data_IF_225557996971
#
_entry.id   IF_225557996971
#
_cell.length_a   1.000
_cell.length_b   1.000
_cell.length_c   1.000
_cell.angle_alpha   90.00
_cell.angle_beta   90.00
_cell.angle_gamma   90.00
#
_symmetry.space_group_name_H-M   'P 1'
#
loop_
_entity.id
_entity.type
_entity.pdbx_description
1 polymer ?
#
# COMPACT_ATOMS: atom_id res chain seq x y z
N UNK A 1 -2.20 10.70 -20.67
CA UNK A 1 -3.03 11.03 -19.28
C UNK A 1 -2.37 12.21 -18.42
N UNK A 2 -0.47 12.37 -18.78
CA UNK A 2 -0.02 12.96 -17.45
C UNK A 2 -0.30 14.41 -17.89
N UNK A 3 -0.14 14.81 -19.33
CA UNK A 3 0.03 16.09 -19.68
C UNK A 3 -1.34 16.60 -18.99
N UNK A 4 -2.31 16.05 -19.12
CA UNK A 4 -3.63 16.90 -18.65
C UNK A 4 -3.12 16.88 -16.76
N UNK A 5 -2.85 16.07 -16.42
CA UNK A 5 -2.26 16.59 -15.05
C UNK A 5 -1.54 17.95 -15.33
N UNK A 6 -0.76 18.28 -15.73
CA UNK A 6 0.28 19.04 -16.20
C UNK A 6 -0.32 20.27 -16.21
N UNK A 7 -1.27 20.48 -17.31
CA UNK A 7 -2.36 21.67 -18.15
C UNK A 7 -2.83 21.60 -16.79
N UNK A 8 -3.80 21.06 -15.64
CA UNK A 8 -4.16 21.02 -14.26
C UNK A 8 -3.25 21.99 -13.32
N UNK A 9 -2.32 21.79 -13.83
CA UNK A 9 -1.42 22.50 -12.24
C UNK A 9 -0.81 21.15 -11.20
N UNK A 10 -1.14 19.63 -11.65
CA UNK A 10 -0.52 18.73 -10.73
C UNK A 10 0.88 18.55 -10.96
N UNK A 11 1.23 18.57 -9.73
CA UNK A 11 2.89 18.21 -9.74
C UNK A 11 3.73 17.13 -9.13
N UNK A 12 2.45 16.17 -8.47
CA UNK A 12 2.44 14.81 -7.67
C UNK A 12 1.36 14.18 -8.36
N UNK A 13 1.63 12.98 -8.67
CA UNK A 13 0.85 11.69 -8.72
C UNK A 13 1.04 10.55 -8.17
N UNK A 14 0.07 10.18 -7.22
CA UNK A 14 0.08 8.68 -6.71
C UNK A 14 -0.45 7.42 -7.33
N UNK A 15 0.32 6.07 -7.30
CA UNK A 15 0.25 5.34 -8.26
C UNK A 15 0.30 4.20 -7.60
N UNK A 16 -0.42 3.36 -7.47
CA UNK A 16 0.21 1.83 -6.59
C UNK A 16 0.75 0.65 -8.05
N UNK A 17 1.83 0.14 -7.24
CA UNK A 17 2.44 -1.03 -8.63
C UNK A 17 1.61 -1.75 -7.87
N UNK A 18 1.02 -2.87 -8.81
CA UNK A 18 0.26 -4.20 -8.07
C UNK A 18 1.40 -4.95 -7.70
N UNK A 19 1.45 -5.54 -6.78
CA UNK A 19 2.01 -7.17 -6.37
C UNK A 19 2.53 -8.21 -7.17
N UNK A 20 0.66 -8.29 -6.74
CA UNK A 20 0.64 -9.71 -7.87
C UNK A 20 0.14 -9.57 -9.38
N UNK A 21 0.65 -8.56 -9.91
CA UNK A 21 1.03 -8.26 -11.40
C UNK A 21 2.59 -8.37 -11.32
N UNK A 22 3.57 -7.74 -10.79
CA UNK A 22 4.75 -7.98 -10.72
C UNK A 22 5.01 -9.71 -10.25
N UNK A 23 4.54 -10.19 -9.14
CA UNK A 23 4.76 -11.47 -9.11
C UNK A 23 3.53 -12.10 -8.54
N UNK A 24 2.95 -12.77 -9.67
CA UNK A 24 2.02 -13.25 -10.38
C UNK A 24 1.94 -14.60 -9.54
N UNK A 25 3.06 -15.52 -9.14
CA UNK A 25 3.47 -16.55 -8.55
C UNK A 25 4.75 -16.02 -7.95
N UNK A 26 4.88 -17.01 -6.34
CA UNK A 26 5.66 -17.26 -5.45
C UNK A 26 7.63 -16.88 -6.01
N UNK A 27 8.22 -16.23 -6.23
CA UNK A 27 9.60 -15.96 -7.00
C UNK A 27 9.42 -15.55 -8.57
N UNK A 28 8.59 -15.79 -8.97
CA UNK A 28 8.44 -15.31 -10.54
C UNK A 28 7.97 -13.83 -10.96
N UNK A 29 8.68 -13.24 -11.63
CA UNK A 29 8.79 -11.95 -11.91
C UNK A 29 8.09 -12.07 -13.32
N UNK A 30 6.76 -10.76 -13.17
CA UNK A 30 6.90 -10.77 -14.64
C UNK A 30 7.62 -9.45 -15.00
N UNK A 31 8.49 -9.37 -15.67
CA UNK A 31 9.61 -8.50 -16.23
C UNK A 31 8.53 -7.73 -17.53
N UNK A 32 7.95 -7.93 -18.17
CA UNK A 32 6.58 -7.27 -18.93
C UNK A 32 5.86 -6.37 -18.12
N UNK A 33 5.21 -6.61 -16.83
CA UNK A 33 4.84 -5.56 -15.81
C UNK A 33 6.01 -5.02 -14.90
N UNK A 34 6.60 -4.96 -15.04
CA UNK A 34 8.09 -4.18 -14.94
C UNK A 34 8.50 -3.10 -15.93
N UNK A 35 8.03 -3.73 -17.04
CA UNK A 35 9.06 -2.54 -18.12
C UNK A 35 7.35 -1.95 -18.06
N UNK A 36 5.94 -2.12 -18.07
CA UNK A 36 4.87 -1.26 -18.38
C UNK A 36 4.54 -0.27 -17.40
N UNK A 37 5.17 -0.49 -15.76
CA UNK A 37 5.09 0.56 -14.64
C UNK A 37 6.16 1.44 -15.22
N UNK A 38 7.41 1.31 -15.40
CA UNK A 38 8.60 1.76 -15.67
C UNK A 38 7.58 3.10 -16.89
N UNK A 39 7.76 2.57 -18.00
CA UNK A 39 6.74 3.31 -18.59
C UNK A 39 6.13 4.39 -18.59
N UNK A 40 4.79 3.70 -17.57
CA UNK A 40 4.11 5.10 -16.42
C UNK A 40 4.34 6.09 -15.77
N UNK A 41 6.09 5.14 -15.51
CA UNK A 41 6.54 6.40 -14.74
C UNK A 41 7.22 7.33 -15.07
N UNK A 42 7.97 6.57 -16.24
CA UNK A 42 8.89 7.46 -17.25
C UNK A 42 7.59 8.81 -17.70
N UNK A 43 6.59 8.59 -18.76
CA UNK A 43 5.64 9.40 -19.05
C UNK A 43 4.98 10.36 -17.77
N UNK A 44 5.14 10.03 -16.53
CA UNK A 44 5.03 11.20 -15.68
C UNK A 44 6.16 11.95 -15.84
N UNK A 45 6.98 11.36 -15.47
CA UNK A 45 7.92 12.00 -15.31
C UNK A 45 8.50 13.38 -16.43
N UNK A 46 8.72 12.86 -17.46
CA UNK A 46 8.28 13.79 -19.04
C UNK A 46 7.79 14.94 -18.73
N UNK A 47 6.10 14.47 -18.01
CA UNK A 47 5.50 15.77 -17.99
C UNK A 47 5.50 16.35 -17.00
N UNK A 48 6.83 16.26 -16.13
CA UNK A 48 7.11 16.96 -15.05
C UNK A 48 6.15 16.66 -13.57
N UNK A 49 5.20 15.61 -13.92
CA UNK A 49 4.95 15.09 -12.76
C UNK A 49 5.68 13.79 -11.79
N UNK A 50 5.74 14.25 -10.45
CA UNK A 50 6.58 13.31 -9.45
C UNK A 50 5.86 12.50 -9.16
N UNK A 51 6.16 11.07 -9.38
CA UNK A 51 5.42 9.85 -9.00
C UNK A 51 5.88 9.34 -7.65
N UNK A 52 4.45 9.48 -7.00
CA UNK A 52 4.75 8.37 -5.26
C UNK A 52 4.33 6.89 -5.53
N UNK A 53 4.97 5.92 -5.59
CA UNK A 53 4.83 4.64 -5.32
C UNK A 53 4.07 4.13 -4.46
N UNK A 54 3.50 3.49 -4.48
CA UNK A 54 2.16 3.01 -3.22
C UNK A 54 2.71 1.32 -3.55
N UNK A 55 3.17 0.76 -2.47
CA UNK A 55 3.81 -0.78 -2.61
C UNK A 55 2.44 -1.80 -2.43
N UNK A 56 1.49 -1.32 -1.54
CA UNK A 56 0.04 -2.02 -1.26
C UNK A 56 -1.24 -1.11 -1.05
N UNK A 57 -1.91 -1.43 -1.94
CA UNK A 57 -2.97 -0.86 -2.13
C UNK A 57 -4.63 -1.81 -2.06
N UNK A 58 -4.61 -2.54 -0.77
CA UNK A 58 -5.77 -3.76 -0.44
C UNK A 58 -5.64 -4.60 -1.28
N UNK A 59 -4.59 -5.00 -2.54
CA UNK A 59 -4.88 -6.13 -3.34
C UNK A 59 -3.29 -6.38 -2.74
N UNK A 60 -3.06 -8.01 -3.18
CA UNK A 60 -2.38 -9.53 -2.52
C UNK A 60 -2.29 -10.02 -3.72
N UNK A 61 -0.97 -11.11 -4.03
CA UNK A 61 -1.31 -11.90 -4.66
C UNK A 61 -1.66 -13.26 -4.17
N UNK A 62 -2.56 -14.11 -4.86
CA UNK A 62 -3.33 -14.67 -4.21
C UNK A 62 -2.39 -16.05 -3.89
N UNK A 63 -1.15 -16.24 -3.96
CA UNK A 63 -0.01 -17.10 -3.25
C UNK A 63 -0.24 -16.57 -1.86
N UNK A 64 0.14 -15.19 -1.73
CA UNK A 64 0.78 -14.60 0.02
C UNK A 64 -0.78 -14.50 0.63
N UNK A 65 -1.85 -14.32 -0.28
CA UNK A 65 -3.02 -14.76 0.83
C UNK A 65 -3.16 -15.83 1.34
N UNK A 66 -2.69 -16.58 0.44
CA UNK A 66 -3.06 -18.12 0.67
C UNK A 66 -2.56 -18.78 1.52
N UNK A 67 -1.12 -18.24 1.56
CA UNK A 67 -0.20 -18.20 2.64
C UNK A 67 -0.24 -17.56 4.06
N UNK A 68 -1.24 -16.83 4.37
CA UNK A 68 -1.76 -16.39 5.99
C UNK A 68 -1.29 -14.75 5.47
N UNK A 69 -0.83 -14.18 4.65
CA UNK A 69 -0.68 -13.00 4.11
C UNK A 69 -0.07 -12.21 4.98
N UNK A 70 0.06 -11.05 5.98
CA UNK A 70 0.75 -10.30 6.81
C UNK A 70 0.69 -10.34 8.05
N UNK A 71 -0.44 -11.33 8.65
CA UNK A 71 -0.90 -12.36 10.12
C UNK A 71 0.21 -12.90 10.45
N UNK A 72 0.81 -13.61 9.11
CA UNK A 72 2.05 -14.70 9.27
C UNK A 72 3.08 -13.69 9.31
N UNK A 73 4.17 -14.07 10.51
CA UNK A 73 5.60 -13.02 10.81
C UNK A 73 6.39 -13.28 9.43
N UNK A 74 6.66 -14.62 9.12
CA UNK A 74 7.44 -15.23 8.39
C UNK A 74 7.35 -14.29 7.03
N UNK A 75 5.75 -14.25 6.51
CA UNK A 75 5.77 -14.25 5.40
C UNK A 75 6.33 -12.39 5.35
N UNK A 76 5.71 -12.00 6.38
CA UNK A 76 5.99 -9.95 6.78
C UNK A 76 7.78 -9.96 6.47
N UNK A 77 8.14 -10.63 7.36
CA UNK A 77 9.69 -10.53 7.45
C UNK A 77 10.64 -10.97 5.62
N UNK A 78 10.24 -11.71 5.51
CA UNK A 78 10.20 -12.76 4.42
C UNK A 78 9.69 -12.16 3.39
N UNK A 79 8.59 -12.11 2.48
CA UNK A 79 7.84 -12.31 1.18
C UNK A 79 8.08 -10.76 1.12
N UNK A 80 7.37 -9.92 2.03
CA UNK A 80 7.29 -8.81 1.87
C UNK A 80 8.06 -8.10 1.99
N UNK A 81 8.99 -8.46 2.80
CA UNK A 81 10.60 -7.14 2.61
C UNK A 81 11.13 -7.19 1.20
N UNK A 82 11.15 -8.85 0.66
CA UNK A 82 11.62 -8.97 -0.06
C UNK A 82 11.28 -7.96 -2.10
N UNK A 83 9.94 -8.30 -1.49
CA UNK A 83 9.25 -7.36 -2.52
C UNK A 83 9.49 -6.01 -2.39
N UNK A 84 9.68 -5.54 -1.28
CA UNK A 84 9.86 -3.85 -1.18
C UNK A 84 10.82 -3.69 -1.38
N UNK A 85 11.97 -4.42 -1.16
CA UNK A 85 13.32 -4.40 -1.69
C UNK A 85 13.67 -4.45 -3.36
N UNK A 86 12.66 -5.25 -4.02
CA UNK A 86 12.38 -5.20 -4.97
C UNK A 86 11.83 -4.27 -6.06
N UNK A 87 10.97 -3.38 -5.20
CA UNK A 87 10.55 -2.38 -6.37
C UNK A 87 11.18 -1.20 -5.61
N UNK A 88 12.02 -0.97 -4.39
CA UNK A 88 12.69 -0.04 -5.01
C UNK A 88 13.89 -0.09 -5.08
N UNK A 89 14.59 -0.87 -5.67
CA UNK A 89 15.76 -1.65 -6.83
C UNK A 89 14.91 -1.48 -8.53
N UNK A 90 13.85 -1.53 -8.72
CA UNK A 90 13.56 -1.30 -9.87
C UNK A 90 12.64 -0.74 -10.37
N UNK A 91 12.57 0.39 -9.73
CA UNK A 91 11.73 2.23 -9.63
C UNK A 91 12.48 3.15 -8.76
N UNK A 92 12.84 2.93 -8.28
CA UNK A 92 13.78 3.91 -7.18
C UNK A 92 14.72 5.33 -8.27
N UNK A 93 14.73 5.11 -9.21
CA UNK A 93 15.52 6.29 -10.41
C UNK A 93 14.22 6.79 -10.73
N UNK A 94 13.11 5.99 -11.00
CA UNK A 94 11.89 6.92 -11.33
C UNK A 94 10.79 7.82 -10.28
N UNK A 95 11.01 6.73 -9.27
CA UNK A 95 10.00 7.43 -7.53
C UNK A 95 10.57 9.17 -7.29
N UNK A 96 9.88 9.61 -6.82
CA UNK A 96 9.45 10.73 -6.34
C UNK A 96 9.32 10.13 -4.50
N UNK A 97 8.80 9.52 -3.98
CA UNK A 97 8.64 8.89 -2.89
C UNK A 97 7.69 7.55 -2.90
N UNK A 98 7.58 7.34 -1.72
CA UNK A 98 6.89 5.95 -1.68
C UNK A 98 6.22 6.25 -0.72
N UNK A 99 5.36 5.07 -0.62
CA UNK A 99 3.67 4.77 0.42
C UNK A 99 4.11 2.97 0.67
N UNK A 100 4.06 2.52 2.04
CA UNK A 100 4.40 1.02 1.99
C UNK A 100 3.31 0.26 1.38
N UNK A 101 2.42 0.67 2.14
CA UNK A 101 0.74 0.59 2.19
C UNK A 101 -0.17 1.68 2.26
N UNK A 102 -1.00 1.72 1.58
CA UNK A 102 -2.13 2.82 1.70
C UNK A 102 -2.94 1.82 2.92
N UNK A 103 -3.51 2.88 4.00
CA UNK A 103 -5.14 2.83 4.86
C UNK A 103 -4.73 1.81 5.27
N UNK A 104 -3.60 1.03 6.22
CA UNK A 104 -3.77 -0.16 6.89
C UNK A 104 -4.79 -0.41 7.98
N UNK A 105 -5.38 0.56 8.74
CA UNK A 105 -6.46 0.68 9.56
C UNK A 105 -7.45 0.57 8.63
N UNK A 106 -7.60 1.26 7.40
CA UNK A 106 -8.98 0.60 6.17
C UNK A 106 -8.83 -0.75 6.04
N UNK A 107 -8.11 -0.93 5.40
CA UNK A 107 -8.02 -1.92 4.98
C UNK A 107 -7.79 -3.21 6.39
N UNK A 108 -7.59 -3.08 7.38
CA UNK A 108 -8.18 -4.30 8.59
C UNK A 108 -9.77 -4.23 8.92
N UNK A 109 -10.16 -2.88 8.96
CA UNK A 109 -11.13 -2.87 9.01
C UNK A 109 -12.26 -3.62 7.69
N UNK A 110 -11.89 -3.36 6.80
CA UNK A 110 -12.59 -3.55 5.54
C UNK A 110 -12.38 -5.27 5.40
N UNK A 111 -11.48 -5.78 5.74
CA UNK A 111 -11.21 -7.36 5.75
C UNK A 111 -11.59 -7.96 6.79
N UNK A 112 -11.78 -7.47 7.96
CA UNK A 112 -11.61 -8.37 9.40
C UNK A 112 -12.89 -8.13 10.35
N UNK A 113 -13.82 -6.93 9.33
CA UNK A 113 -15.12 -7.03 10.09
C UNK A 113 -16.63 -6.76 9.26
N UNK A 114 -16.79 -7.27 8.42
CA UNK A 114 -17.68 -7.84 7.53
C UNK A 114 -18.52 -6.96 6.69
N UNK A 115 -17.12 -6.05 5.73
CA UNK A 115 -17.74 -5.01 5.06
C UNK A 115 -17.20 -5.43 3.91
N UNK A 116 -16.87 -6.58 3.28
CA UNK A 116 -17.00 -7.17 2.21
C UNK A 116 -15.60 -7.34 1.56
N UNK A 117 -14.56 -6.49 1.86
CA UNK A 117 -13.18 -7.21 0.96
C UNK A 117 -12.50 -8.29 1.79
N UNK A 118 -11.71 -8.76 1.16
CA UNK A 118 -10.83 -9.41 1.32
C UNK A 118 -10.08 -9.42 2.71
N UNK A 119 -9.72 -10.48 3.30
CA UNK A 119 -10.35 -12.36 3.60
C UNK A 119 -11.87 -11.90 3.66
N UNK A 120 -12.69 -11.44 3.90
CA UNK A 120 -14.15 -11.09 4.05
C UNK A 120 -14.53 -11.84 5.65
N UNK A 121 -13.65 -11.73 6.59
CA UNK A 121 -14.20 -12.44 8.17
C UNK A 121 -14.94 -11.30 8.88
N UNK A 122 -15.35 -11.61 9.55
CA UNK A 122 -16.15 -11.01 10.63
C UNK A 122 -16.10 -11.21 12.04
N UNK A 123 -14.73 -10.90 12.77
CA UNK A 123 -14.09 -11.08 13.79
C UNK A 123 -13.26 -10.49 14.49
N UNK A 124 -13.78 -9.71 15.46
CA UNK A 124 -13.26 -8.27 16.59
C UNK A 124 -11.53 -8.95 16.51
N UNK A 125 -11.46 -10.02 17.06
CA UNK A 125 -10.12 -10.40 17.34
C UNK A 125 -8.93 -10.57 16.75
N UNK A 126 -9.34 -11.03 15.39
CA UNK A 126 -8.58 -11.12 14.69
C UNK A 126 -8.97 -9.93 13.05
N UNK A 127 -9.38 -8.36 13.68
CA UNK A 127 -9.39 -7.42 12.85
C UNK A 127 -8.38 -7.18 13.92
N UNK A 128 -8.17 -6.89 15.06
CA UNK A 128 -6.68 -6.41 16.14
C UNK A 128 -5.55 -6.80 15.91
N UNK A 129 -5.37 -8.00 15.59
CA UNK A 129 -4.27 -8.94 14.99
C UNK A 129 -3.97 -8.33 13.22
N UNK A 130 -4.73 -8.42 12.44
CA UNK A 130 -4.56 -7.88 10.96
C UNK A 130 -4.22 -6.61 11.19
N UNK A 131 -4.75 -5.66 11.98
CA UNK A 131 -4.36 -4.58 11.83
C UNK A 131 -2.81 -4.62 12.60
N UNK A 132 -2.89 -4.64 13.64
CA UNK A 132 -0.91 -4.75 14.07
C UNK A 132 -0.15 -5.60 13.23
N UNK A 133 -0.57 -6.37 12.15
CA UNK A 133 0.36 -7.33 11.50
C UNK A 133 0.62 -5.99 10.37
N UNK A 134 -0.45 -5.29 9.99
CA UNK A 134 -0.15 -4.78 8.60
C UNK A 134 0.49 -3.48 9.27
N UNK A 135 0.46 -2.70 10.33
CA UNK A 135 0.75 -1.83 10.66
C UNK A 135 2.55 -1.99 10.76
N UNK A 136 2.60 -2.97 11.44
CA UNK A 136 4.02 -3.84 11.24
C UNK A 136 4.56 -3.73 10.03
N UNK A 137 4.11 -4.49 9.09
CA UNK A 137 4.59 -4.67 8.01
C UNK A 137 4.76 -3.21 7.23
N UNK A 138 4.04 -2.14 7.60
CA UNK A 138 3.81 -0.98 6.88
C UNK A 138 5.20 0.04 7.52
N UNK A 139 5.37 -0.23 8.57
CA UNK A 139 6.85 -0.06 9.68
C UNK A 139 7.57 -0.62 9.24
N UNK A 140 8.32 -1.66 8.91
CA UNK A 140 9.00 -2.58 8.31
C UNK A 140 9.50 -2.18 6.96
N UNK A 141 8.35 -2.00 6.19
CA UNK A 141 8.53 -1.33 4.75
C UNK A 141 9.15 -0.02 5.03
N UNK A 142 8.31 1.11 5.51
CA UNK A 142 9.57 2.26 5.89
C UNK A 142 10.67 2.50 5.98
N UNK A 143 10.94 1.00 7.31
CA UNK A 143 12.63 1.38 7.55
C UNK A 143 13.24 0.90 6.56
N UNK A 144 13.02 0.60 5.46
CA UNK A 144 14.07 -0.49 4.26
C UNK A 144 14.00 0.52 3.26
N UNK A 145 12.91 1.42 2.80
CA UNK A 145 12.44 2.86 1.70
C UNK A 145 13.46 3.89 2.29
N UNK A 146 13.39 4.08 3.53
CA UNK A 146 14.04 5.21 4.26
C UNK A 146 15.48 5.02 3.77
N UNK A 147 16.19 3.99 3.18
CA UNK A 147 17.59 3.42 2.73
C UNK A 147 17.70 4.32 1.35
N UNK A 148 16.45 4.28 0.60
CA UNK A 148 16.83 4.75 -0.58
C UNK A 148 17.18 6.62 -1.11
N UNK A 149 16.80 6.92 0.45
CA UNK A 149 17.12 8.05 0.31
C UNK A 149 16.21 9.42 -0.28
N UNK A 150 15.06 8.40 -0.94
CA UNK A 150 13.64 9.25 -1.24
C UNK A 150 13.02 9.59 0.36
N UNK A 151 12.09 10.33 -0.18
CA UNK A 151 10.72 10.51 1.38
C UNK A 151 10.10 9.14 1.17
N UNK A 152 9.36 9.25 2.90
CA UNK A 152 8.49 8.06 2.76
C UNK A 152 7.63 8.62 3.53
N UNK A 153 6.28 8.43 3.13
CA UNK A 153 5.22 8.58 3.76
C UNK A 153 3.93 7.90 4.15
N UNK A 154 3.55 8.12 5.22
CA UNK A 154 2.23 6.73 5.95
C UNK A 154 0.57 7.49 5.20
N UNK A 155 -0.07 6.74 5.29
CA UNK A 155 -1.22 6.99 4.54
C UNK A 155 -2.08 6.11 5.51
N UNK A 156 -3.48 7.11 6.12
CA UNK A 156 -4.07 6.51 7.18
C UNK A 156 -5.59 6.85 7.01
N UNK A 157 -6.56 6.01 6.57
CA UNK A 157 -8.25 6.97 7.11
C UNK A 157 -8.12 7.36 8.09
N UNK A 158 -8.60 8.62 8.09
CA UNK A 158 -8.75 9.50 9.36
C UNK A 158 -10.28 9.65 9.57
N UNK A 159 -11.04 9.53 10.57
CA UNK A 159 -12.53 9.62 10.54
C UNK A 159 -12.65 10.94 11.40
N UNK A 160 -13.60 11.65 11.53
CA UNK A 160 -13.52 12.78 12.39
C UNK A 160 -15.04 12.00 13.68
N UNK A 161 -14.64 11.51 14.42
CA UNK A 161 -15.97 10.91 15.72
C UNK A 161 -16.67 12.42 16.24
N UNK A 162 -17.69 12.44 15.96
CA UNK A 162 -18.95 13.23 16.67
C UNK A 162 -19.52 13.00 18.11
N UNK A 163 -18.79 13.41 18.72
CA UNK A 163 -18.97 13.56 19.76
C UNK A 163 -20.63 13.80 20.06
N UNK A 164 -21.03 12.24 20.28
CA UNK A 164 -22.83 12.71 20.58
C UNK A 164 -23.04 13.48 21.41
N UNK A 165 -23.88 14.44 21.33
CA UNK A 165 -23.98 15.33 22.53
C UNK A 165 -25.41 14.57 23.06
N UNK A 166 -25.23 13.78 24.03
CA UNK A 166 -26.21 13.32 24.71
C UNK A 166 -26.42 14.52 25.58
N UNK A 167 -27.38 15.37 25.73
CA UNK A 167 -28.27 16.42 26.24
C UNK A 167 -29.35 15.50 26.93
N UNK A 168 -28.47 15.15 28.16
CA UNK A 168 -29.81 14.83 29.02
C UNK A 168 -30.35 15.97 29.56
N UNK A 169 -31.54 15.92 29.37
CA UNK A 169 -32.82 16.76 29.75
C UNK A 169 -32.43 15.75 31.45
N UNK A 170 -32.46 16.63 32.29
CA UNK A 170 -32.94 16.51 33.35
C UNK A 170 -34.50 16.82 33.58
N UNK A 171 -35.31 16.27 34.48
CA UNK A 171 -36.51 15.95 34.39
C UNK A 171 -37.08 17.73 35.29
#
# INVERSE_FOLDING_TARGET
DFAAFRALGLTHHRLSIEWARIEPEEGRVDETAVAHYRDVLAAARDEGVTPWICLHHFTLPAWFARAGGFLVENNRTGAWLRHVERIAERFGDLAGGWKPVNEPNAYALLGWRGIGFPPGENDAGRYLDALAAIELAAAEASARLRQTGLPVASVHALVPRRRSSTTTRAP
#
